data_IF_944991601263
#
_entry.id   IF_944991601263
#
_cell.length_a   1.000
_cell.length_b   1.000
_cell.length_c   1.000
_cell.angle_alpha   90.00
_cell.angle_beta   90.00
_cell.angle_gamma   90.00
#
_symmetry.space_group_name_H-M   'P 1'
#
loop_
_entity.id
_entity.type
_entity.pdbx_description
1 polymer ?
#
# COMPACT_ATOMS: atom_id res chain seq x y z
N UNK A 1 36.60 -20.85 -4.76
CA UNK A 1 35.53 -20.79 -5.16
C UNK A 1 34.75 -20.03 -5.03
N UNK A 2 34.74 -18.53 -5.54
CA UNK A 2 34.25 -17.43 -5.16
C UNK A 2 32.95 -17.09 -5.91
N UNK A 3 31.76 -17.04 -5.23
CA UNK A 3 30.24 -16.65 -5.59
C UNK A 3 30.90 -15.56 -6.09
N UNK A 4 30.07 -15.57 -7.94
CA UNK A 4 29.72 -14.00 -7.86
C UNK A 4 28.32 -13.29 -7.51
N UNK A 5 29.24 -12.05 -7.21
CA UNK A 5 27.81 -10.87 -6.57
C UNK A 5 27.11 -10.64 -7.98
N UNK A 6 25.44 -10.19 -7.36
CA UNK A 6 24.48 -10.05 -8.08
C UNK A 6 24.72 -8.75 -9.42
N UNK A 7 25.02 -8.84 -10.38
CA UNK A 7 25.27 -7.22 -10.88
C UNK A 7 23.89 -6.50 -10.87
N UNK A 8 23.50 -5.19 -10.45
CA UNK A 8 23.13 -4.46 -10.55
C UNK A 8 22.91 -3.69 -11.88
N UNK A 9 22.00 -3.59 -12.49
CA UNK A 9 22.48 -3.35 -13.51
C UNK A 9 21.95 -1.81 -13.58
N UNK A 10 22.71 -0.75 -13.46
CA UNK A 10 22.29 0.64 -13.56
C UNK A 10 22.27 0.82 -14.71
N UNK A 11 20.52 1.22 -15.74
CA UNK A 11 20.37 2.43 -16.97
C UNK A 11 19.65 3.59 -15.89
N UNK A 12 19.90 4.57 -16.70
CA UNK A 12 19.79 5.52 -16.12
C UNK A 12 19.41 6.53 -17.74
N UNK A 13 18.87 7.77 -18.09
CA UNK A 13 17.56 8.56 -17.44
C UNK A 13 16.51 8.49 -17.90
N UNK A 14 15.46 7.84 -18.09
CA UNK A 14 14.24 8.01 -18.11
C UNK A 14 12.95 7.08 -17.43
N UNK A 15 13.87 7.12 -15.90
CA UNK A 15 13.66 5.91 -15.01
C UNK A 15 12.55 5.91 -14.19
N UNK A 16 11.47 5.23 -15.15
CA UNK A 16 10.84 4.62 -14.79
C UNK A 16 11.09 3.68 -13.26
N UNK A 17 10.80 4.10 -11.97
CA UNK A 17 11.09 2.87 -10.82
C UNK A 17 11.06 1.54 -10.95
N UNK A 18 12.57 1.00 -10.62
CA UNK A 18 12.74 -0.33 -10.66
C UNK A 18 11.66 -1.05 -8.97
N UNK A 19 10.17 -1.15 -9.63
CA UNK A 19 9.48 -1.73 -8.74
C UNK A 19 9.43 -2.85 -8.07
N UNK A 20 10.07 -3.97 -9.02
CA UNK A 20 10.51 -5.18 -9.04
C UNK A 20 11.51 -5.17 -8.01
N UNK A 21 12.69 -4.34 -8.00
CA UNK A 21 13.81 -4.34 -7.38
C UNK A 21 13.61 -3.99 -5.94
N UNK A 22 12.76 -2.77 -6.03
CA UNK A 22 12.41 -1.99 -4.83
C UNK A 22 11.69 -3.05 -3.74
N UNK A 23 10.72 -3.91 -4.36
CA UNK A 23 9.65 -4.73 -3.57
C UNK A 23 10.59 -5.70 -2.75
N UNK A 24 11.77 -6.07 -4.08
CA UNK A 24 12.50 -7.53 -3.50
C UNK A 24 13.42 -6.60 -2.40
N UNK A 25 13.93 -5.72 -2.32
CA UNK A 25 14.93 -5.12 -1.36
C UNK A 25 14.43 -5.11 -0.08
N UNK A 26 12.94 -4.46 -0.26
CA UNK A 26 12.26 -4.42 1.29
C UNK A 26 11.72 -5.71 1.85
N UNK A 27 11.61 -6.65 1.07
CA UNK A 27 10.54 -7.48 1.57
C UNK A 27 11.70 -8.88 2.10
N UNK A 28 12.44 -9.03 1.22
CA UNK A 28 13.60 -10.26 1.09
C UNK A 28 14.48 -10.18 2.66
N UNK A 29 14.28 -9.30 3.48
CA UNK A 29 15.46 -8.89 5.00
C UNK A 29 14.01 -9.64 5.55
N UNK A 30 13.08 -9.71 5.43
CA UNK A 30 11.73 -10.52 6.26
C UNK A 30 11.07 -11.81 6.12
N UNK A 31 11.99 -12.74 4.97
CA UNK A 31 11.60 -13.71 4.28
C UNK A 31 12.65 -14.88 5.31
N UNK A 32 12.15 -15.81 5.35
CA UNK A 32 13.31 -17.06 5.65
C UNK A 32 13.80 -17.65 4.43
N UNK A 33 13.12 -17.61 3.47
CA UNK A 33 13.10 -17.92 2.24
C UNK A 33 12.95 -16.85 1.57
N UNK A 34 14.39 -16.40 0.99
CA UNK A 34 14.13 -14.92 0.06
C UNK A 34 13.73 -15.75 -1.61
N UNK A 35 14.13 -16.92 -1.36
CA UNK A 35 13.71 -17.23 -2.86
C UNK A 35 11.82 -17.84 -2.88
N UNK A 36 11.30 -17.71 -1.71
CA UNK A 36 9.50 -17.74 -2.38
C UNK A 36 9.49 -16.69 -2.68
N UNK A 37 9.73 -15.42 -2.51
CA UNK A 37 9.48 -13.70 -2.84
C UNK A 37 8.87 -13.90 -4.41
N UNK A 38 7.93 -14.19 -4.96
CA UNK A 38 7.22 -13.83 -6.35
C UNK A 38 6.52 -12.60 -6.45
N UNK A 39 7.44 -12.15 -7.25
CA UNK A 39 6.65 -10.36 -7.64
C UNK A 39 6.40 -10.59 -8.98
N UNK A 40 5.20 -9.91 -9.34
CA UNK A 40 4.95 -9.52 -10.52
C UNK A 40 4.57 -7.66 -10.33
N UNK A 41 4.70 -7.66 -11.63
CA UNK A 41 4.49 -6.01 -11.76
C UNK A 41 4.22 -5.55 -13.12
N UNK A 42 2.68 -5.11 -13.09
CA UNK A 42 2.28 -5.02 -14.51
C UNK A 42 2.35 -3.36 -14.92
N UNK A 43 2.54 -2.37 -15.97
CA UNK A 43 2.83 -1.33 -16.25
C UNK A 43 2.07 -0.67 -17.27
N UNK A 44 0.76 -0.29 -16.76
CA UNK A 44 -0.47 0.37 -17.88
C UNK A 44 0.24 2.01 -18.32
N UNK A 45 0.62 2.00 -19.40
CA UNK A 45 1.55 3.05 -19.96
C UNK A 45 0.44 4.25 -19.91
N UNK A 46 -1.05 3.80 -20.31
CA UNK A 46 -1.62 4.86 -20.88
C UNK A 46 -2.59 5.63 -19.46
N UNK A 47 -2.28 4.68 -18.40
CA UNK A 47 -2.84 5.54 -17.17
C UNK A 47 -1.81 5.93 -15.93
N UNK A 48 -0.51 5.51 -16.34
CA UNK A 48 0.48 5.74 -15.41
C UNK A 48 0.86 5.18 -14.20
N UNK A 49 0.01 3.73 -14.15
CA UNK A 49 -0.29 3.11 -13.32
C UNK A 49 0.51 1.92 -13.31
N UNK A 50 1.26 1.13 -11.93
CA UNK A 50 1.48 0.10 -11.52
C UNK A 50 0.97 -0.64 -11.25
N UNK A 51 0.79 -1.96 -11.58
CA UNK A 51 0.08 -3.21 -10.43
C UNK A 51 0.81 -4.15 -10.20
N UNK A 52 1.07 -4.04 -8.69
CA UNK A 52 2.47 -5.06 -8.71
C UNK A 52 1.24 -6.09 -7.42
N UNK A 53 1.61 -7.48 -8.01
CA UNK A 53 1.87 -8.21 -7.21
C UNK A 53 2.71 -9.19 -6.63
N UNK A 54 2.34 -9.84 -5.13
CA UNK A 54 2.96 -10.09 -4.20
C UNK A 54 2.82 -11.55 -3.64
N UNK A 55 3.42 -12.65 -3.56
CA UNK A 55 3.56 -13.71 -3.00
C UNK A 55 4.61 -14.80 -2.14
N UNK A 56 3.93 -14.99 -1.12
CA UNK A 56 5.86 -15.30 -0.12
C UNK A 56 4.93 -16.66 0.35
N UNK A 57 5.96 -17.38 1.05
CA UNK A 57 5.43 -18.20 2.74
C UNK A 57 4.79 -17.68 3.29
N UNK A 58 3.67 -18.69 4.11
CA UNK A 58 3.21 -18.32 4.82
C UNK A 58 3.21 -18.06 6.10
N UNK A 59 4.22 -18.74 6.52
CA UNK A 59 5.42 -18.80 7.70
C UNK A 59 6.21 -17.76 7.89
N UNK A 60 5.89 -16.26 6.52
CA UNK A 60 6.14 -15.13 6.44
C UNK A 60 5.73 -14.27 7.31
N UNK A 61 4.80 -14.08 6.99
CA UNK A 61 3.48 -13.54 6.60
C UNK A 61 4.09 -12.54 7.99
N UNK A 62 3.71 -13.29 9.32
CA UNK A 62 4.18 -12.52 10.86
C UNK A 62 4.66 -11.50 10.56
N UNK A 63 5.89 -12.00 9.61
CA UNK A 63 7.12 -10.69 9.82
C UNK A 63 6.98 -9.89 8.95
N UNK A 64 6.29 -10.17 7.57
CA UNK A 64 6.19 -9.20 6.75
C UNK A 64 5.36 -8.22 6.73
N UNK A 65 4.00 -8.52 7.36
CA UNK A 65 2.76 -7.90 7.70
C UNK A 65 3.44 -6.90 9.47
N UNK A 66 3.73 -7.80 10.12
CA UNK A 66 4.63 -6.45 11.38
C UNK A 66 3.61 -6.46 12.26
N UNK A 67 3.61 -6.29 13.67
CA UNK A 67 2.24 -6.10 14.47
C UNK A 67 1.69 -4.93 14.26
N UNK A 68 0.40 -5.37 14.19
CA UNK A 68 -0.60 -4.47 13.79
C UNK A 68 -0.28 -3.65 12.25
N UNK A 69 -0.01 -4.84 11.20
CA UNK A 69 0.06 -4.46 9.59
C UNK A 69 1.50 -3.39 9.46
N UNK A 70 1.59 -3.26 10.50
CA UNK A 70 2.80 -1.62 10.53
C UNK A 70 3.49 -1.51 9.40
N UNK A 71 4.23 -3.12 9.47
CA UNK A 71 5.55 -3.03 8.76
C UNK A 71 5.28 -2.98 7.19
N UNK A 72 4.09 -3.67 6.86
CA UNK A 72 3.71 -4.00 5.39
C UNK A 72 2.93 -2.41 5.10
N UNK A 73 2.37 -2.09 6.38
CA UNK A 73 1.88 -0.31 5.90
C UNK A 73 3.15 0.46 5.22
N UNK A 74 4.43 0.56 5.82
CA UNK A 74 5.36 1.09 5.46
C UNK A 74 5.96 0.83 4.38
N UNK A 75 5.92 -0.22 3.80
CA UNK A 75 6.43 -1.03 2.32
C UNK A 75 5.66 -0.23 1.62
N UNK A 76 3.86 -0.68 1.60
CA UNK A 76 3.26 -0.18 0.78
C UNK A 76 3.76 1.56 0.68
N UNK A 77 3.73 2.54 1.74
CA UNK A 77 4.53 4.16 1.58
C UNK A 77 5.50 4.26 1.30
N UNK A 78 6.60 3.56 1.27
CA UNK A 78 7.63 3.69 0.52
C UNK A 78 7.60 3.34 -1.21
N UNK A 79 6.47 2.61 -1.51
CA UNK A 79 6.35 1.89 -3.04
C UNK A 79 5.50 3.11 -3.33
N UNK A 80 4.61 3.68 -2.71
CA UNK A 80 3.36 4.62 -3.29
C UNK A 80 4.24 6.14 -3.68
N UNK A 81 5.66 6.33 -2.39
CA UNK A 81 6.03 7.47 -2.75
C UNK A 81 6.87 7.61 -3.84
N UNK A 82 7.71 6.50 -4.27
CA UNK A 82 8.67 6.00 -4.94
C UNK A 82 7.89 6.51 -6.28
N UNK A 83 6.18 5.83 -6.57
CA UNK A 83 5.64 5.62 -8.14
C UNK A 83 5.62 7.14 -8.14
N UNK A 84 5.33 8.19 -6.54
CA UNK A 84 4.68 9.67 -7.19
C UNK A 84 5.61 10.46 -7.21
N UNK A 85 6.99 9.99 -6.78
CA UNK A 85 8.33 10.85 -7.37
C UNK A 85 8.01 10.39 -8.80
N UNK A 86 7.89 9.21 -9.51
CA UNK A 86 7.83 9.47 -10.80
C UNK A 86 6.72 9.71 -11.75
N UNK A 87 5.41 10.57 -10.85
CA UNK A 87 4.33 10.53 -11.69
C UNK A 87 3.91 9.39 -11.81
N UNK A 88 3.84 8.13 -11.23
CA UNK A 88 2.84 6.99 -11.34
C UNK A 88 1.88 6.95 -9.77
N UNK A 89 0.77 6.44 -10.42
CA UNK A 89 0.16 5.33 -9.18
C UNK A 89 0.25 4.16 -9.06
N UNK A 90 0.41 3.55 -7.83
CA UNK A 90 0.97 2.31 -7.31
C UNK A 90 -0.52 1.38 -7.05
N UNK A 91 -0.67 0.70 -7.03
CA UNK A 91 -1.72 -0.73 -6.65
C UNK A 91 -1.29 -1.83 -6.18
N UNK A 92 -0.98 -2.45 -4.78
CA UNK A 92 -0.51 -3.27 -4.37
C UNK A 92 -0.95 -4.10 -3.73
N UNK A 93 -1.03 -5.58 -4.55
CA UNK A 93 -1.41 -6.57 -4.06
C UNK A 93 -0.79 -7.81 -3.19
N UNK A 94 -1.11 -8.44 -1.83
CA UNK A 94 -0.50 -9.55 -1.29
C UNK A 94 -1.40 -10.78 -1.37
N UNK A 95 -0.99 -11.88 -1.88
CA UNK A 95 -1.79 -13.05 -1.65
C UNK A 95 -1.51 -13.47 -0.35
N UNK A 96 -2.62 -14.09 -0.06
CA UNK A 96 -2.96 -14.51 1.49
C UNK A 96 -3.23 -13.23 2.41
N UNK A 97 -3.41 -12.27 2.24
CA UNK A 97 -3.63 -11.46 3.17
C UNK A 97 -5.43 -10.95 2.89
N UNK A 98 -6.19 -11.37 3.61
CA UNK A 98 -7.61 -11.17 3.49
C UNK A 98 -7.82 -9.64 4.26
N UNK A 99 -7.45 -8.38 3.14
CA UNK A 99 -8.02 -7.60 3.34
C UNK A 99 -8.08 -6.69 4.85
N UNK A 100 -6.61 -5.92 4.98
CA UNK A 100 -6.86 -4.81 5.71
C UNK A 100 -6.28 -3.66 4.57
N UNK A 101 -7.25 -2.73 4.22
CA UNK A 101 -6.68 -1.82 3.46
C UNK A 101 -7.93 -1.28 1.99
N UNK A 102 -9.05 -1.60 2.45
CA UNK A 102 -10.36 -0.86 1.26
C UNK A 102 -10.52 0.29 1.83
N UNK A 103 -9.36 1.19 2.17
CA UNK A 103 -9.54 2.88 2.41
C UNK A 103 -8.43 3.18 1.59
N UNK A 104 -8.43 4.51 1.50
CA UNK A 104 -7.53 5.16 0.53
C UNK A 104 -7.52 4.81 -1.29
N UNK A 105 -7.81 4.53 -2.12
CA UNK A 105 -7.93 5.05 -3.39
C UNK A 105 -9.12 5.31 -4.00
N UNK A 106 -9.86 6.37 -3.47
CA UNK A 106 -10.43 7.77 -3.91
C UNK A 106 -9.71 8.37 -4.92
N UNK A 107 -9.13 8.23 -5.71
CA UNK A 107 -8.86 9.08 -6.38
C UNK A 107 -10.13 10.48 -7.05
N UNK A 108 -10.00 11.29 -6.22
CA UNK A 108 -11.41 12.67 -6.78
C UNK A 108 -10.39 12.63 -8.50
N UNK A 109 -11.51 12.11 -9.30
CA UNK A 109 -11.56 13.03 -10.61
C UNK A 109 -12.05 13.84 -10.47
N UNK A 110 -11.62 15.21 -10.53
CA UNK A 110 -12.10 16.68 -10.41
C UNK A 110 -12.37 16.59 -11.90
N UNK A 111 -13.85 17.24 -12.03
CA UNK A 111 -14.64 17.34 -13.40
C UNK A 111 -15.98 17.62 -12.69
N UNK A 112 -16.38 19.07 -12.63
CA UNK A 112 -17.73 19.58 -12.27
C UNK A 112 -19.36 18.68 -12.81
N UNK A 113 -20.07 18.60 -12.19
CA UNK A 113 -21.18 19.75 -11.86
C UNK A 113 -21.98 19.70 -10.43
N UNK A 114 -21.95 20.55 -9.88
CA UNK A 114 -22.86 21.49 -8.85
C UNK A 114 -24.53 20.98 -9.50
N UNK A 115 -24.88 20.09 -8.45
CA UNK A 115 -26.55 20.76 -8.47
C UNK A 115 -27.07 19.90 -7.06
N UNK A 116 -27.77 21.01 -6.27
CA UNK A 116 -28.15 20.81 -4.86
C UNK A 116 -29.45 19.49 -4.94
N UNK A 117 -29.18 18.89 -3.30
CA UNK A 117 -30.65 18.60 -2.66
C UNK A 117 -31.34 18.11 -2.80
N UNK A 118 -31.82 17.07 -1.72
CA UNK A 118 -32.51 17.37 -0.92
C UNK A 118 -33.13 16.45 -0.04
N UNK A 119 -33.21 16.98 1.47
CA UNK A 119 -34.28 16.71 2.68
C UNK A 119 -34.03 15.23 3.11
N UNK A 120 -34.01 14.72 4.18
CA UNK A 120 -34.38 13.80 4.62
C UNK A 120 -34.47 14.16 6.71
N UNK A 121 -35.47 14.77 6.64
CA UNK A 121 -35.44 15.25 8.19
C UNK A 121 -35.70 13.29 9.10
N UNK A 122 -34.69 14.25 10.44
CA UNK A 122 -35.57 13.77 11.61
C UNK A 122 -35.67 12.31 12.04
N UNK A 123 -34.83 11.47 12.81
CA UNK A 123 -35.41 11.25 14.60
C UNK A 123 -34.46 11.15 15.01
N UNK A 124 -35.10 12.09 16.20
CA UNK A 124 -33.93 12.47 17.67
C UNK A 124 -34.16 10.89 18.77
N UNK A 125 -32.73 11.26 18.99
CA UNK A 125 -33.08 10.78 20.37
C UNK A 125 -31.33 10.80 21.22
N UNK A 126 -31.27 11.40 22.46
CA UNK A 126 -29.74 12.05 22.79
C UNK A 126 -29.99 10.88 23.90
N UNK A 127 -28.54 10.54 24.28
CA UNK A 127 -28.01 10.49 25.71
C UNK A 127 -26.60 10.70 25.64
N UNK A 128 -26.29 11.81 26.16
CA UNK A 128 -25.02 12.06 26.46
C UNK A 128 -25.29 12.04 28.27
N UNK A 129 -23.88 11.39 28.76
CA UNK A 129 -24.09 11.11 30.37
C UNK A 129 -23.23 12.79 30.74
N UNK A 130 -24.44 12.85 31.68
CA UNK A 130 -23.91 14.39 32.71
C UNK A 130 -22.95 14.25 33.71
N UNK A 131 -21.56 14.44 33.51
CA UNK A 131 -20.10 14.64 34.96
C UNK A 131 -21.19 15.37 35.98
N UNK A 132 -21.48 15.06 37.54
CA UNK A 132 -21.95 15.79 38.24
C UNK A 132 -20.92 15.95 39.25
N UNK A 133 -20.56 17.30 39.39
CA UNK A 133 -19.33 17.73 40.44
C UNK A 133 -20.24 17.52 41.21
N UNK A 134 -19.14 16.70 42.34
CA UNK A 134 -19.75 16.69 44.01
C UNK A 134 -18.94 17.89 44.38
N UNK A 135 -20.39 18.55 45.72
CA UNK A 135 -19.58 19.38 46.29
C UNK A 135 -19.97 18.89 47.62
N UNK A 136 -19.52 19.28 49.03
CA UNK A 136 -19.15 18.89 50.33
C UNK A 136 -21.19 19.30 50.77
#
# INVERSE_FOLDING_TARGET
MQKPLPKFVTKSPTVSPDYVGLVRFLMQPFLESPESLSVDCEMYHTRKRAWIRIAFESTDKGKVFGRGGRNIQAIRTVIAAAAEAAGHSVYLDIYGSNGVGRESAAFEEEGEERLPSKSRERRTNGSRPVIKSRSR
#
